data_IF_596546643310
#
_entry.id   IF_596546643310
#
_cell.length_a   1.000
_cell.length_b   1.000
_cell.length_c   1.000
_cell.angle_alpha   90.00
_cell.angle_beta   90.00
_cell.angle_gamma   90.00
#
_symmetry.space_group_name_H-M   'P 1'
#
loop_
_entity.id
_entity.type
_entity.pdbx_description
1 polymer ?
#
# COMPACT_ATOMS: atom_id res chain seq x y z
N UNK A 1 -10.34 10.56 -11.88
CA UNK A 1 -11.77 10.25 -11.37
C UNK A 1 -12.96 10.43 -11.71
N UNK A 2 -13.77 9.69 -11.36
CA UNK A 2 -15.34 10.50 -11.17
C UNK A 2 -14.83 11.30 -10.39
N UNK A 3 -15.40 12.48 -11.00
CA UNK A 3 -15.22 14.05 -10.32
C UNK A 3 -16.54 15.04 -10.52
N UNK A 4 -18.02 14.73 -9.74
CA UNK A 4 -19.14 15.48 -10.11
C UNK A 4 -18.85 16.90 -9.52
N UNK A 5 -18.28 16.58 -8.67
CA UNK A 5 -18.27 17.52 -7.69
C UNK A 5 -16.96 18.83 -7.73
N UNK A 6 -15.69 18.47 -9.13
CA UNK A 6 -14.90 19.12 -9.17
C UNK A 6 -13.98 19.21 -8.18
N UNK A 7 -13.93 17.79 -6.90
CA UNK A 7 -12.72 17.99 -5.84
C UNK A 7 -11.67 18.01 -6.46
N UNK A 8 -10.97 17.56 -7.88
CA UNK A 8 -10.15 17.57 -8.43
C UNK A 8 -9.13 18.74 -8.60
N UNK A 9 -9.85 19.62 -8.26
CA UNK A 9 -9.44 21.53 -8.14
C UNK A 9 -8.76 21.80 -6.37
N UNK A 10 -9.08 20.79 -5.81
CA UNK A 10 -8.99 20.59 -4.28
C UNK A 10 -7.47 20.37 -3.83
N UNK A 11 -7.05 19.60 -5.05
CA UNK A 11 -5.84 18.15 -5.02
C UNK A 11 -4.77 19.58 -6.02
N UNK A 12 -3.45 19.27 -5.23
CA UNK A 12 -2.16 19.91 -6.25
C UNK A 12 -1.76 19.63 -7.52
N UNK A 13 -1.17 20.21 -8.24
CA UNK A 13 -0.47 19.41 -9.09
C UNK A 13 0.26 18.10 -8.92
N UNK A 14 0.86 17.64 -7.84
CA UNK A 14 2.03 17.04 -7.23
C UNK A 14 0.64 15.90 -7.40
N UNK A 15 -0.16 15.81 -6.40
CA UNK A 15 -1.21 14.76 -6.20
C UNK A 15 -1.45 14.14 -7.44
N UNK A 16 -2.35 15.12 -8.19
CA UNK A 16 -2.75 14.59 -9.72
C UNK A 16 -2.04 13.86 -10.51
N UNK A 17 -0.78 14.23 -10.62
CA UNK A 17 0.45 13.45 -11.19
C UNK A 17 0.55 12.01 -10.82
N UNK A 18 0.79 12.14 -9.19
CA UNK A 18 1.06 11.30 -8.49
C UNK A 18 -0.69 9.64 -8.85
N UNK A 19 -1.51 10.32 -9.12
CA UNK A 19 -2.61 9.55 -9.37
C UNK A 19 -2.90 9.28 -10.66
N UNK A 20 -2.34 10.27 -11.53
CA UNK A 20 -1.97 10.04 -13.37
C UNK A 20 -1.42 8.55 -13.81
N UNK A 21 -0.43 9.05 -13.15
CA UNK A 21 1.29 8.21 -12.79
C UNK A 21 0.81 6.57 -12.29
N UNK A 22 -0.72 6.29 -11.07
CA UNK A 22 -0.23 5.39 -10.74
C UNK A 22 -1.42 4.78 -12.02
N UNK A 23 -2.32 5.24 -12.55
CA UNK A 23 -3.84 5.29 -12.99
C UNK A 23 -2.97 4.74 -14.68
N UNK A 24 -2.40 5.15 -14.92
CA UNK A 24 -1.35 5.25 -16.58
C UNK A 24 -1.13 3.49 -16.34
N UNK A 25 0.26 3.07 -15.06
CA UNK A 25 0.88 2.13 -14.72
C UNK A 25 -0.14 1.24 -14.72
N UNK A 26 -1.30 1.51 -13.67
CA UNK A 26 -2.11 0.38 -13.67
C UNK A 26 -2.88 -0.24 -14.77
N UNK A 27 -3.80 0.42 -15.79
CA UNK A 27 -4.20 0.48 -16.83
C UNK A 27 -3.28 -0.37 -18.06
N UNK A 28 -2.23 -0.20 -17.65
CA UNK A 28 -1.20 -0.76 -18.99
C UNK A 28 -0.61 -2.38 -18.65
N UNK A 29 -0.44 -2.29 -17.02
CA UNK A 29 0.15 -3.78 -16.82
C UNK A 29 -0.44 -4.19 -15.69
N UNK A 30 -1.31 -4.04 -15.12
CA UNK A 30 -2.47 -4.72 -14.17
C UNK A 30 -3.84 -5.04 -14.53
N UNK A 31 -4.08 -4.40 -14.78
CA UNK A 31 -5.64 -4.46 -15.67
C UNK A 31 -5.79 -5.58 -16.92
N UNK A 32 -4.66 -5.27 -17.63
CA UNK A 32 -5.13 -6.85 -18.23
C UNK A 32 -4.82 -8.42 -17.50
N UNK A 33 -4.29 -8.28 -16.41
CA UNK A 33 -4.24 -9.86 -15.82
C UNK A 33 -4.99 -10.16 -14.69
N UNK A 34 -6.02 -8.51 -13.93
CA UNK A 34 -6.64 -9.02 -12.77
C UNK A 34 -8.13 -9.91 -12.68
N UNK A 35 -8.00 -10.17 -14.10
CA UNK A 35 -9.43 -11.36 -14.72
C UNK A 35 -8.83 -12.43 -14.09
N UNK A 36 -7.82 -13.27 -14.77
CA UNK A 36 -7.32 -14.23 -14.50
C UNK A 36 -7.22 -14.76 -13.01
N UNK A 37 -6.22 -13.70 -12.28
CA UNK A 37 -5.67 -13.79 -10.83
C UNK A 37 -6.45 -13.80 -10.22
N UNK A 38 -8.02 -13.02 -10.67
CA UNK A 38 -9.14 -13.28 -9.65
C UNK A 38 -10.30 -14.68 -9.83
N UNK A 39 -9.92 -15.04 -11.29
CA UNK A 39 -10.74 -16.48 -11.23
C UNK A 39 -9.51 -17.65 -10.30
N UNK A 40 -8.56 -17.46 -10.67
CA UNK A 40 -7.85 -18.68 -10.21
C UNK A 40 -8.12 -18.59 -8.57
N UNK A 41 -7.68 -17.13 -8.24
CA UNK A 41 -7.75 -17.10 -6.53
C UNK A 41 -5.98 -16.63 -6.51
N UNK A 42 -5.32 -16.00 -7.10
CA UNK A 42 -3.86 -15.76 -7.06
C UNK A 42 -3.05 -14.35 -7.10
N UNK A 43 -2.54 -14.30 -6.07
CA UNK A 43 -2.07 -12.76 -6.28
C UNK A 43 -1.16 -12.83 -7.08
N UNK A 44 -1.01 -11.42 -7.41
CA UNK A 44 0.29 -11.75 -8.83
C UNK A 44 1.67 -10.89 -8.18
N UNK A 45 2.23 -11.90 -7.35
CA UNK A 45 3.43 -11.83 -6.48
C UNK A 45 4.57 -11.21 -7.72
N UNK A 46 4.65 -11.18 -9.22
CA UNK A 46 5.68 -11.05 -9.61
C UNK A 46 5.30 -9.14 -10.01
N UNK A 47 4.61 -8.43 -9.56
CA UNK A 47 4.17 -7.06 -9.74
C UNK A 47 4.70 -6.55 -8.32
N UNK A 48 5.02 -6.89 -7.26
CA UNK A 48 5.52 -6.60 -5.92
C UNK A 48 7.00 -5.55 -6.22
N UNK A 49 7.68 -5.96 -6.92
CA UNK A 49 8.67 -4.97 -7.17
C UNK A 49 8.28 -3.92 -7.93
N UNK A 50 7.73 -3.95 -8.52
CA UNK A 50 6.72 -2.63 -9.79
C UNK A 50 6.41 -2.08 -8.57
N UNK A 51 5.19 -2.28 -7.69
CA UNK A 51 4.88 -1.25 -6.79
C UNK A 51 5.69 -0.89 -5.91
N UNK A 52 7.14 -1.32 -5.76
CA UNK A 52 8.03 -0.92 -5.01
C UNK A 52 8.30 0.33 -5.83
N UNK A 53 8.70 0.25 -6.64
CA UNK A 53 9.51 0.58 -7.85
C UNK A 53 8.44 2.43 -8.21
N UNK A 54 7.33 1.79 -8.23
CA UNK A 54 6.13 3.04 -8.56
C UNK A 54 6.00 4.11 -7.07
N UNK A 55 6.79 3.68 -5.95
CA UNK A 55 6.18 4.06 -4.87
C UNK A 55 4.89 4.06 -4.17
N UNK A 56 4.43 3.08 -4.35
CA UNK A 56 2.89 2.18 -3.76
C UNK A 56 3.22 1.62 -2.65
N UNK A 57 4.46 1.42 -1.92
CA UNK A 57 4.71 0.90 -0.77
C UNK A 57 5.30 1.92 0.32
N UNK A 58 4.65 2.19 1.37
CA UNK A 58 4.89 3.29 2.68
C UNK A 58 5.18 4.50 2.07
N UNK A 59 4.04 5.22 1.05
CA UNK A 59 4.24 6.03 -0.04
C UNK A 59 4.47 7.80 0.86
N UNK A 60 3.78 7.13 2.08
CA UNK A 60 3.79 8.46 2.74
C UNK A 60 4.63 8.44 4.31
N UNK A 61 5.40 7.60 4.02
CA UNK A 61 6.78 7.50 4.90
C UNK A 61 8.03 8.33 4.54
N UNK A 62 8.72 8.55 5.56
CA UNK A 62 10.07 9.69 4.98
C UNK A 62 10.82 9.14 4.42
N UNK A 63 11.67 10.29 3.48
CA UNK A 63 12.35 9.74 2.74
C UNK A 63 13.96 9.29 3.18
N UNK A 64 13.86 9.60 4.21
CA UNK A 64 15.21 9.03 5.12
C UNK A 64 15.49 7.69 5.45
N UNK A 65 14.26 6.46 5.14
CA UNK A 65 14.31 5.40 5.24
C UNK A 65 14.25 4.93 3.62
N UNK A 66 13.97 5.07 2.69
CA UNK A 66 14.30 4.68 1.47
C UNK A 66 12.53 4.80 0.74
N UNK A 67 11.44 5.34 1.62
CA UNK A 67 10.13 5.41 1.20
C UNK A 67 10.01 7.14 0.30
N UNK A 68 8.77 7.23 0.15
CA UNK A 68 8.48 8.45 -1.58
C UNK A 68 8.18 9.76 -0.64
N UNK A 69 7.71 9.83 0.78
CA UNK A 69 7.75 10.87 1.26
C UNK A 69 6.55 11.51 0.57
N UNK A 70 5.48 11.12 0.20
CA UNK A 70 3.90 12.07 -0.36
C UNK A 70 3.34 12.37 0.32
N UNK A 71 2.60 13.00 0.14
CA UNK A 71 1.44 13.50 1.25
C UNK A 71 0.25 12.04 1.45
N UNK A 72 -0.37 12.52 2.49
CA UNK A 72 -1.40 11.40 3.02
C UNK A 72 -2.49 12.22 1.81
N UNK A 73 -2.91 13.30 0.80
CA UNK A 73 -3.76 13.21 -0.28
C UNK A 73 -3.27 12.01 -1.01
N UNK A 74 -1.76 11.73 -1.39
CA UNK A 74 -1.51 11.03 -2.56
C UNK A 74 -1.06 10.10 -2.32
N UNK A 75 -0.84 9.37 -0.91
CA UNK A 75 -1.64 8.09 -0.75
C UNK A 75 -2.80 7.65 -1.00
N UNK A 76 -3.65 8.24 -0.12
CA UNK A 76 -4.84 8.25 -0.88
C UNK A 76 -5.53 7.57 -1.94
N UNK A 77 -4.70 8.77 -2.81
CA UNK A 77 -5.56 8.79 -4.41
C UNK A 77 -4.77 7.42 -4.95
N UNK A 78 -3.36 7.05 -4.27
CA UNK A 78 -2.80 5.42 -4.86
C UNK A 78 -3.80 5.17 -4.84
N UNK A 79 -4.23 4.79 -3.69
CA UNK A 79 -4.74 3.14 -2.72
C UNK A 79 -6.32 3.53 -3.74
N UNK A 80 -6.50 4.66 -4.04
CA UNK A 80 -7.79 5.16 -4.85
C UNK A 80 -7.97 4.40 -5.98
N UNK A 81 -6.90 4.74 -7.15
CA UNK A 81 -6.63 3.44 -8.48
C UNK A 81 -6.14 2.25 -8.18
N UNK A 82 -5.43 1.49 -6.98
CA UNK A 82 -5.02 0.50 -6.91
C UNK A 82 -6.86 -0.63 -6.52
N UNK A 83 -7.02 0.00 -6.22
CA UNK A 83 -8.84 -0.57 -5.67
C UNK A 83 -10.12 -0.29 -7.06
N UNK A 84 -9.28 0.95 -7.58
CA UNK A 84 -10.35 0.55 -8.85
C UNK A 84 -10.18 -0.40 -9.91
N UNK A 85 -9.10 -1.34 -9.90
CA UNK A 85 -8.40 -2.48 -10.62
C UNK A 85 -9.35 -3.64 -9.63
N UNK A 86 -8.16 -3.83 -8.76
CA UNK A 86 -9.38 -4.88 -7.47
C UNK A 86 -8.69 -4.47 -6.12
N UNK A 87 -9.75 -4.79 -5.18
CA UNK A 87 -9.44 -4.38 -3.74
C UNK A 87 -8.26 -5.62 -2.86
N UNK A 88 -8.17 -6.80 -3.76
CA UNK A 88 -6.87 -7.52 -3.43
C UNK A 88 -5.50 -6.48 -3.26
N UNK A 89 -5.07 -5.90 -4.60
CA UNK A 89 -4.00 -5.28 -5.40
C UNK A 89 -3.95 -3.99 -3.97
N UNK A 90 -4.96 -3.14 -3.72
CA UNK A 90 -5.34 -1.98 -2.60
C UNK A 90 -4.97 -2.92 -1.13
N UNK A 91 -5.60 -3.80 -0.61
CA UNK A 91 -5.10 -4.71 0.52
C UNK A 91 -3.67 -5.03 0.55
N UNK A 92 -2.94 -5.53 -0.58
CA UNK A 92 -1.34 -5.70 0.09
C UNK A 92 -1.09 -4.37 -0.07
N UNK A 93 -1.02 -3.28 -0.69
CA UNK A 93 -0.42 -2.42 -0.43
C UNK A 93 -0.58 -0.80 0.92
N UNK A 94 -1.96 -1.30 1.67
CA UNK A 94 -2.29 -1.11 2.62
C UNK A 94 -2.08 -1.94 3.67
N UNK A 95 -1.97 -3.24 3.96
CA UNK A 95 -1.24 -3.73 4.60
C UNK A 95 0.18 -3.62 4.90
N UNK A 96 0.98 -3.64 3.99
CA UNK A 96 2.37 -3.39 3.24
C UNK A 96 2.77 -2.07 4.24
N UNK A 97 2.10 -0.72 3.94
CA UNK A 97 1.99 0.25 4.35
C UNK A 97 1.66 0.83 5.32
N UNK A 98 0.45 0.17 5.73
CA UNK A 98 -0.05 1.15 7.18
C UNK A 98 -0.26 -0.09 8.24
N UNK A 99 0.62 -1.15 7.88
CA UNK A 99 -0.14 -2.35 8.94
C UNK A 99 1.34 -2.88 9.61
N UNK A 100 2.58 -2.93 8.57
CA UNK A 100 3.27 -3.82 8.64
C UNK A 100 4.99 -2.01 8.54
N UNK A 101 4.95 -1.70 7.69
CA UNK A 101 5.80 -0.21 7.56
C UNK A 101 5.87 0.63 8.46
N UNK A 102 4.14 1.01 8.88
CA UNK A 102 4.26 2.43 9.36
C UNK A 102 4.04 2.17 11.24
N UNK A 103 3.56 0.72 11.51
CA UNK A 103 4.30 0.37 13.10
C UNK A 103 5.78 0.49 13.44
N UNK A 104 6.43 -0.36 12.01
CA UNK A 104 8.43 -0.21 12.29
C UNK A 104 8.61 1.32 13.00
N UNK A 105 8.05 2.63 11.60
CA UNK A 105 8.36 3.56 11.56
C UNK A 105 7.96 4.15 12.83
N UNK A 106 7.02 3.84 13.32
CA UNK A 106 6.26 4.65 14.95
C UNK A 106 6.76 4.27 15.98
N UNK A 107 7.08 2.84 16.22
CA UNK A 107 7.12 2.24 17.17
C UNK A 107 8.15 1.48 17.31
N UNK A 108 9.05 1.04 15.92
CA UNK A 108 10.11 0.67 15.82
C UNK A 108 11.65 1.39 16.69
N UNK A 109 13.06 0.38 16.83
CA UNK A 109 14.03 1.31 16.97
C UNK A 109 14.73 2.14 15.99
N UNK A 110 15.53 2.43 15.83
CA UNK A 110 16.08 3.49 14.88
C UNK A 110 17.00 1.90 13.73
N UNK A 111 17.88 0.86 14.32
CA UNK A 111 18.11 -0.42 14.02
C UNK A 111 16.81 -1.05 13.27
N UNK A 112 15.88 -1.05 13.70
CA UNK A 112 14.75 -1.89 12.83
C UNK A 112 13.97 -1.05 11.69
N UNK A 113 14.21 0.01 12.34
CA UNK A 113 13.83 1.01 10.97
C UNK A 113 14.77 0.89 9.73
N UNK A 114 16.15 1.21 10.00
CA UNK A 114 16.78 1.26 9.00
C UNK A 114 17.02 0.01 8.18
N UNK A 115 16.93 -1.31 8.89
CA UNK A 115 16.98 -2.49 8.44
C UNK A 115 15.87 -3.12 7.79
N UNK A 116 14.59 -2.50 8.24
CA UNK A 116 13.64 -3.10 7.49
C UNK A 116 12.62 -2.61 6.39
N UNK A 117 12.48 -1.27 6.79
CA UNK A 117 11.62 0.17 5.77
C UNK A 117 12.51 0.02 4.50
N UNK A 118 13.79 0.30 4.26
CA UNK A 118 14.30 0.35 2.86
C UNK A 118 14.18 -0.70 1.79
N UNK A 119 13.93 -2.30 2.54
CA UNK A 119 13.96 -3.41 1.63
C UNK A 119 12.17 -3.50 1.79
N UNK A 120 11.28 -2.96 2.33
CA UNK A 120 9.89 -3.22 2.03
C UNK A 120 9.45 -2.02 1.16
N UNK A 121 10.17 -1.18 1.30
CA UNK A 121 9.59 -0.26 0.43
C UNK A 121 10.02 -0.77 -1.14
N UNK A 122 10.85 -1.29 -1.14
CA UNK A 122 11.40 -1.82 -2.48
C UNK A 122 10.38 -2.97 -2.59
N UNK A 123 9.90 -3.28 -1.80
CA UNK A 123 8.75 -5.06 -2.38
C UNK A 123 9.39 -6.06 -2.00
N UNK A 124 11.22 -5.88 -1.95
CA UNK A 124 11.83 -6.89 -1.25
C UNK A 124 11.69 -7.66 -0.04
N UNK A 125 11.03 -7.21 0.58
CA UNK A 125 10.35 -7.51 1.84
C UNK A 125 8.99 -7.09 1.90
N UNK A 126 8.40 -8.71 2.30
CA UNK A 126 6.73 -8.38 2.42
C UNK A 126 6.11 -8.73 3.62
N UNK A 127 5.46 -8.08 4.42
CA UNK A 127 5.18 -8.37 5.80
C UNK A 127 3.84 -8.76 5.91
N UNK A 128 3.07 -9.10 6.91
CA UNK A 128 1.66 -9.03 7.43
C UNK A 128 1.32 -8.56 8.81
N UNK A 129 0.52 -8.40 9.00
CA UNK A 129 -0.33 -8.05 10.42
C UNK A 129 -1.05 -8.75 11.41
N UNK A 130 -0.56 -9.40 12.47
CA UNK A 130 -1.67 -10.62 12.75
C UNK A 130 -1.85 -10.13 14.44
N UNK A 131 -3.25 -9.60 14.19
CA UNK A 131 -4.30 -9.21 15.49
C UNK A 131 -4.99 -9.95 15.58
N UNK A 132 -5.68 -10.20 14.44
CA UNK A 132 -7.83 -10.90 14.40
C UNK A 132 -7.25 -12.35 15.26
N UNK A 133 -7.56 -13.22 15.69
CA UNK A 133 -7.18 -14.64 15.89
C UNK A 133 -8.99 -15.58 16.22
N UNK A 134 -8.83 -16.81 16.10
CA UNK A 134 -10.09 -17.71 15.49
C UNK A 134 -10.96 -17.33 16.31
N UNK A 135 -11.37 -16.84 17.76
CA UNK A 135 -12.05 -16.45 18.38
C UNK A 135 -12.96 -15.33 18.63
N UNK A 136 -12.59 -14.66 17.65
CA UNK A 136 -13.22 -12.97 17.36
C UNK A 136 -11.84 -11.80 16.65
N UNK A 137 -12.16 -11.28 15.93
CA UNK A 137 -11.94 -10.05 15.09
C UNK A 137 -12.16 -8.66 16.00
N UNK A 138 -13.55 -8.54 16.37
CA UNK A 138 -14.01 -7.43 17.18
C UNK A 138 -14.09 -7.18 17.96
N UNK A 139 -13.27 -7.78 18.86
CA UNK A 139 -12.37 -7.68 20.30
C UNK A 139 -11.42 -8.14 20.13
N UNK A 140 -10.64 -7.00 20.11
CA UNK A 140 -9.38 -7.75 20.21
C UNK A 140 -8.45 -7.33 21.53
N UNK A 141 -9.49 -6.70 22.60
CA UNK A 141 -8.37 -6.89 23.64
C UNK A 141 -8.68 -8.34 24.35
N UNK A 142 -9.61 -9.03 23.96
CA UNK A 142 -9.73 -10.52 24.35
C UNK A 142 -8.63 -11.94 23.70
N UNK A 143 -7.29 -11.21 23.02
CA UNK A 143 -6.21 -11.79 22.62
C UNK A 143 -5.61 -13.09 23.33
N UNK A 144 -5.36 -13.64 23.01
CA UNK A 144 -4.90 -15.29 23.32
C UNK A 144 -3.11 -15.55 23.60
N UNK A 145 -2.86 -14.79 22.10
CA UNK A 145 -1.30 -14.92 21.85
C UNK A 145 -0.52 -14.30 23.27
N UNK A 146 0.30 -15.25 23.72
CA UNK A 146 1.45 -14.55 24.55
C UNK A 146 2.78 -14.53 24.32
N UNK A 147 3.55 -13.67 24.58
CA UNK A 147 5.12 -13.33 24.25
C UNK A 147 6.02 -13.58 25.66
#
# INVERSE_FOLDING_TARGET
MLDYYNVTELLSTEDRQIQNSARDYLDSEVMPGVKEWWELGEFPKNMVPDFGEMGFLGSNLPTEYGCPGVNNKSYGLIMYELERIDSGLRSFASVQSALVMYPIYKYGSEDQKKQYLPEMAKGNMIGCFGLTEHDGGSDPGAMKTNA
#
